data_IF_567757979390
#
_entry.id   IF_567757979390
#
_cell.length_a   1.000
_cell.length_b   1.000
_cell.length_c   1.000
_cell.angle_alpha   90.00
_cell.angle_beta   90.00
_cell.angle_gamma   90.00
#
_symmetry.space_group_name_H-M   'P 1'
#
loop_
_entity.id
_entity.type
_entity.pdbx_description
1 polymer ?
#
# COMPACT_ATOMS: atom_id res chain seq x y z
N UNK A 1 16.92 -4.97 5.43
CA UNK A 1 15.49 -4.94 4.58
C UNK A 1 14.65 -5.61 4.39
N UNK A 2 14.35 -6.33 3.85
CA UNK A 2 13.30 -7.42 3.25
C UNK A 2 12.34 -7.81 4.92
N UNK A 3 13.16 -8.44 5.59
CA UNK A 3 12.44 -9.00 6.40
C UNK A 3 11.24 -7.52 7.82
N UNK A 4 12.30 -6.53 7.19
CA UNK A 4 11.78 -5.19 8.18
C UNK A 4 10.44 -4.80 7.93
N UNK A 5 11.01 -5.15 6.25
CA UNK A 5 9.49 -4.41 5.41
C UNK A 5 8.46 -5.17 5.24
N UNK A 6 8.62 -6.55 5.57
CA UNK A 6 7.61 -7.74 5.56
C UNK A 6 6.83 -8.15 7.14
N UNK A 7 7.58 -7.38 8.08
CA UNK A 7 7.14 -7.44 9.72
C UNK A 7 6.87 -5.69 10.11
N UNK A 8 7.32 -4.95 9.57
CA UNK A 8 6.59 -3.71 10.14
C UNK A 8 6.35 -2.43 9.20
N UNK A 9 6.05 -3.30 7.64
CA UNK A 9 5.74 -2.21 6.55
C UNK A 9 6.05 -0.71 6.47
N UNK A 10 5.79 0.07 6.65
CA UNK A 10 5.62 1.46 6.56
C UNK A 10 6.08 2.17 7.99
N UNK A 11 5.29 2.11 9.05
CA UNK A 11 5.71 2.03 10.40
C UNK A 11 7.36 1.62 10.46
N UNK A 12 8.03 0.51 10.21
CA UNK A 12 8.99 0.23 10.77
C UNK A 12 10.21 1.07 10.10
N UNK A 13 11.38 0.84 10.41
CA UNK A 13 12.84 1.10 10.31
C UNK A 13 13.18 0.57 9.31
N UNK A 14 13.97 1.07 8.40
CA UNK A 14 15.10 -0.07 7.09
C UNK A 14 16.76 0.56 7.45
N UNK A 15 17.56 0.02 6.91
CA UNK A 15 18.48 0.18 6.91
C UNK A 15 19.31 0.88 5.87
N UNK A 16 20.14 2.11 6.35
CA UNK A 16 20.50 3.10 4.86
C UNK A 16 21.85 2.66 4.97
N UNK A 17 22.18 1.97 3.83
CA UNK A 17 23.29 1.67 3.75
C UNK A 17 24.53 2.55 3.49
N UNK A 18 24.06 3.53 3.26
CA UNK A 18 25.35 4.48 2.95
C UNK A 18 25.71 4.98 4.16
N UNK A 19 24.41 5.25 5.11
CA UNK A 19 25.00 6.08 6.19
C UNK A 19 24.70 5.27 7.33
N UNK A 20 24.84 4.00 7.12
CA UNK A 20 25.14 2.88 8.19
C UNK A 20 24.15 2.72 9.11
N UNK A 21 22.90 3.35 9.16
CA UNK A 21 21.80 3.97 10.19
C UNK A 21 20.96 3.01 9.69
N UNK A 22 19.71 2.87 11.10
CA UNK A 22 18.50 2.79 10.94
C UNK A 22 17.61 4.11 10.84
N UNK A 23 17.10 3.84 9.66
CA UNK A 23 15.87 4.91 9.08
C UNK A 23 14.50 4.82 9.35
N UNK A 24 13.69 5.99 9.62
CA UNK A 24 12.03 5.55 9.14
C UNK A 24 11.78 5.00 7.56
N UNK A 25 11.20 4.23 7.64
CA UNK A 25 11.17 3.79 6.18
C UNK A 25 10.23 4.64 5.03
N UNK A 26 9.41 5.65 5.82
CA UNK A 26 8.67 6.59 5.17
C UNK A 26 9.75 7.74 4.29
N UNK A 27 10.53 8.01 5.09
CA UNK A 27 11.58 8.49 4.89
C UNK A 27 12.78 8.52 3.97
N UNK A 28 13.03 6.97 4.03
CA UNK A 28 13.42 6.42 3.23
C UNK A 28 12.99 6.48 1.38
N UNK A 29 11.55 6.36 1.34
CA UNK A 29 10.80 6.32 0.43
C UNK A 29 10.53 7.61 -0.11
N UNK A 30 10.54 8.71 0.73
CA UNK A 30 10.25 9.56 0.30
C UNK A 30 11.78 10.28 -0.78
N UNK A 31 13.15 9.81 -0.18
CA UNK A 31 14.38 9.93 -0.52
C UNK A 31 14.34 9.47 -1.52
N UNK A 32 14.12 8.42 -2.07
CA UNK A 32 14.25 7.73 -2.85
C UNK A 32 12.98 7.98 -4.66
N UNK A 33 12.13 8.55 -3.90
CA UNK A 33 10.61 9.06 -4.78
C UNK A 33 11.45 10.77 -5.10
N UNK A 34 12.16 11.21 -4.70
CA UNK A 34 12.80 12.50 -5.06
C UNK A 34 14.02 12.02 -5.88
N UNK A 35 14.94 11.29 -5.29
CA UNK A 35 16.01 10.60 -6.24
C UNK A 35 15.56 10.30 -7.80
N UNK A 36 14.44 9.78 -8.18
CA UNK A 36 13.82 9.42 -9.48
C UNK A 36 12.59 10.08 -10.11
N UNK A 37 12.74 11.63 -9.27
CA UNK A 37 11.33 12.28 -9.84
C UNK A 37 11.50 12.92 -11.04
N UNK A 38 12.43 13.14 -12.14
CA UNK A 38 12.37 13.88 -13.17
C UNK A 38 12.29 12.06 -13.98
N UNK A 39 12.73 11.15 -13.57
CA UNK A 39 12.03 9.83 -14.67
C UNK A 39 10.72 9.41 -14.82
N UNK A 40 10.30 9.48 -13.48
CA UNK A 40 8.73 9.37 -13.26
C UNK A 40 8.32 10.67 -14.26
N UNK A 41 8.14 11.95 -13.83
CA UNK A 41 7.79 12.38 -14.87
C UNK A 41 8.21 12.31 -16.45
N UNK A 42 9.28 12.07 -16.85
CA UNK A 42 9.21 11.74 -18.41
C UNK A 42 8.46 10.32 -19.05
N UNK A 43 8.41 9.94 -17.78
CA UNK A 43 7.73 8.51 -17.95
C UNK A 43 6.29 8.43 -17.81
N UNK A 44 5.43 9.99 -17.95
CA UNK A 44 4.32 10.19 -17.42
C UNK A 44 3.53 9.65 -16.10
N UNK A 45 4.47 8.95 -15.20
CA UNK A 45 3.90 8.13 -13.90
C UNK A 45 3.02 8.78 -12.64
N UNK A 46 2.48 10.26 -13.02
CA UNK A 46 2.16 11.40 -11.61
C UNK A 46 0.87 10.60 -11.74
N UNK A 47 -0.04 9.51 -12.25
CA UNK A 47 -1.05 9.03 -11.39
C UNK A 47 -0.86 8.07 -10.14
N UNK A 48 0.04 7.00 -10.57
CA UNK A 48 1.12 5.88 -9.67
C UNK A 48 2.04 6.81 -8.22
N UNK A 49 2.52 7.69 -8.97
CA UNK A 49 3.14 8.54 -7.64
C UNK A 49 2.49 9.22 -6.80
N UNK A 50 1.21 9.89 -7.35
CA UNK A 50 -0.19 10.39 -6.56
C UNK A 50 -0.59 8.99 -5.65
N UNK A 51 -0.72 7.73 -6.26
CA UNK A 51 -1.26 6.32 -5.11
C UNK A 51 -0.01 6.13 -4.24
N UNK A 52 0.83 6.25 -4.88
CA UNK A 52 1.89 5.97 -3.92
C UNK A 52 2.42 6.81 -2.41
N UNK A 53 1.87 8.12 -2.90
CA UNK A 53 1.91 9.33 -2.05
C UNK A 53 0.91 9.17 -0.72
N UNK A 54 -0.19 8.79 -1.54
CA UNK A 54 -1.74 8.22 -0.68
C UNK A 54 -1.03 7.03 0.33
N UNK A 55 -0.90 5.91 -0.06
CA UNK A 55 -0.51 4.86 0.75
C UNK A 55 0.72 5.52 1.66
N UNK A 56 1.55 6.09 1.28
CA UNK A 56 2.60 6.69 2.54
C UNK A 56 1.85 7.94 3.41
N UNK A 57 0.92 8.36 3.37
CA UNK A 57 -0.18 8.95 4.18
C UNK A 57 -1.29 8.31 4.91
N UNK A 58 -1.80 7.27 4.32
CA UNK A 58 -3.08 6.55 4.90
C UNK A 58 -2.70 5.44 4.98
N UNK A 59 -1.44 4.75 4.73
CA UNK A 59 -1.23 3.34 5.10
C UNK A 59 -1.68 2.26 3.64
N UNK A 60 -1.01 0.87 4.03
CA UNK A 60 -1.31 0.24 3.46
C UNK A 60 -2.46 -0.61 3.70
N UNK A 61 -2.78 -2.01 2.56
CA UNK A 61 -4.17 -3.06 2.90
C UNK A 61 -3.47 -3.59 4.28
N UNK A 62 -2.23 -4.13 5.16
CA UNK A 62 -2.29 -4.60 6.31
C UNK A 62 -2.98 -3.79 7.22
N UNK A 63 -2.74 -2.47 7.20
CA UNK A 63 -3.27 -1.19 8.25
C UNK A 63 -4.92 -1.18 8.08
N UNK A 64 -5.40 -1.17 7.11
CA UNK A 64 -7.29 -1.40 6.72
C UNK A 64 -7.39 -2.37 6.99
N UNK A 65 -6.89 -4.05 7.24
CA UNK A 65 -7.45 -5.14 7.46
C UNK A 65 -7.14 -5.17 9.27
N UNK A 66 -6.04 -4.54 9.46
CA UNK A 66 -5.51 -4.47 11.20
C UNK A 66 -7.42 -3.37 11.76
N UNK A 67 -7.72 -2.37 11.52
CA UNK A 67 -8.52 -1.46 11.45
C UNK A 67 -10.15 -2.15 11.68
N UNK A 68 -10.12 -2.86 10.64
CA UNK A 68 -11.63 -3.96 10.43
C UNK A 68 -11.18 -4.97 11.41
N UNK A 69 -10.56 -5.89 11.85
CA UNK A 69 -10.32 -6.85 13.00
C UNK A 69 -10.54 -5.95 13.87
N UNK A 70 -9.76 -5.09 14.24
CA UNK A 70 -9.82 -3.97 15.95
C UNK A 70 -11.26 -3.58 16.06
N UNK A 71 -11.84 -2.96 15.45
CA UNK A 71 -13.33 -3.06 14.95
C UNK A 71 -14.42 -4.25 15.41
N UNK A 72 -14.29 -5.36 14.63
CA UNK A 72 -15.00 -6.25 14.40
C UNK A 72 -14.72 -7.58 15.46
N UNK A 73 -13.48 -7.82 15.46
CA UNK A 73 -12.89 -8.63 15.82
C UNK A 73 -13.89 -10.30 15.24
N UNK A 74 -13.94 -10.25 14.08
CA UNK A 74 -14.36 -11.29 13.15
C UNK A 74 -13.49 -11.29 11.99
N UNK A 75 -12.85 -12.63 11.89
CA UNK A 75 -12.32 -12.95 10.58
C UNK A 75 -13.02 -12.68 8.94
N UNK A 76 -14.20 -13.13 9.16
CA UNK A 76 -15.23 -12.87 7.98
C UNK A 76 -15.20 -11.11 7.50
N UNK A 77 -15.29 -10.47 8.97
CA UNK A 77 -15.72 -9.21 8.27
C UNK A 77 -14.37 -8.86 7.48
N UNK A 78 -13.02 -8.99 8.10
CA UNK A 78 -11.52 -8.58 7.28
C UNK A 78 -11.86 -9.29 5.89
N UNK A 79 -12.07 -10.71 5.63
CA UNK A 79 -12.05 -10.87 4.40
C UNK A 79 -12.93 -10.39 3.28
N UNK A 80 -14.45 -10.02 3.85
CA UNK A 80 -15.28 -9.42 3.13
C UNK A 80 -15.06 -8.23 2.66
N UNK A 81 -14.13 -7.25 4.12
CA UNK A 81 -13.05 -6.04 3.07
C UNK A 81 -12.44 -6.30 2.12
N UNK A 82 -11.61 -7.04 2.17
CA UNK A 82 -10.45 -7.61 1.50
C UNK A 82 -11.00 -7.75 -0.42
N UNK A 83 -11.94 -8.71 -0.36
CA UNK A 83 -12.70 -9.24 -1.44
C UNK A 83 -13.49 -7.41 -1.61
N UNK A 84 -13.77 -6.93 -1.45
CA UNK A 84 -14.85 -5.77 -1.73
C UNK A 84 -13.53 -4.84 -1.92
N UNK A 85 -12.85 -4.33 -1.24
CA UNK A 85 -11.24 -3.67 -2.32
C UNK A 85 -11.29 -3.75 -3.23
N UNK A 86 -10.89 -5.41 -3.54
CA UNK A 86 -10.45 -6.01 -4.75
C UNK A 86 -11.37 -6.03 -6.03
N UNK A 87 -12.80 -5.86 -5.81
CA UNK A 87 -13.26 -5.38 -6.83
C UNK A 87 -13.75 -4.06 -7.05
N UNK A 88 -12.93 -2.76 -6.12
CA UNK A 88 -12.94 -1.36 -6.40
C UNK A 88 -12.88 -1.12 -7.93
N UNK A 89 -13.24 -0.32 -8.67
CA UNK A 89 -12.97 -0.30 -9.77
C UNK A 89 -12.96 -0.80 -11.48
N UNK A 90 -13.62 -2.23 -10.44
CA UNK A 90 -13.83 -3.12 -11.78
C UNK A 90 -15.28 -2.99 -11.66
N UNK A 91 -16.16 -2.69 -13.40
CA UNK A 91 -17.39 -3.74 -13.93
C UNK A 91 -17.70 -4.41 -14.00
N UNK A 92 -17.35 -5.64 -12.63
CA UNK A 92 -17.78 -7.51 -12.42
C UNK A 92 -19.35 -7.49 -12.79
N UNK A 93 -19.66 -8.19 -13.70
CA UNK A 93 -21.05 -8.21 -13.62
C UNK A 93 -21.75 -9.54 -12.71
N UNK A 94 -22.88 -9.18 -12.30
CA UNK A 94 -23.51 -9.97 -11.26
C UNK A 94 -23.48 -10.97 -11.60
N UNK A 95 -22.39 -12.20 -10.50
CA UNK A 95 -22.85 -13.28 -10.80
C UNK A 95 -24.52 -14.00 -10.81
N UNK A 96 -24.49 -14.37 -12.04
CA UNK A 96 -26.43 -14.67 -12.28
C UNK A 96 -27.06 -14.16 -13.16
N UNK A 97 -25.94 -12.88 -13.55
CA UNK A 97 -26.47 -12.22 -15.64
C UNK A 97 -25.82 -12.68 -16.37
N UNK A 98 -25.22 -13.92 -16.56
CA UNK A 98 -24.93 -13.85 -17.60
C UNK A 98 -26.12 -14.81 -18.47
N UNK A 99 -26.77 -14.16 -19.22
CA UNK A 99 -28.03 -14.34 -20.80
C UNK A 99 -28.80 -15.19 -20.73
N UNK A 100 -29.54 -15.54 -20.25
CA UNK A 100 -30.62 -16.53 -21.59
C UNK A 100 -30.49 -16.19 -22.52
#
# INVERSE_FOLDING_TARGET
NRWRAARYGLDGKLIDFGREQEMEARSLLNEMLEFIGAELEELGSAKELAHIQRIMREGNGADRQLEVWARTRDMRAVVDHIVGETYEGLSVPEPGTAAA
#
